data_IF_945326804165
#
_entry.id   IF_945326804165
#
_cell.length_a   1.000
_cell.length_b   1.000
_cell.length_c   1.000
_cell.angle_alpha   90.00
_cell.angle_beta   90.00
_cell.angle_gamma   90.00
#
_symmetry.space_group_name_H-M   'P 1'
#
loop_
_entity.id
_entity.type
_entity.pdbx_description
1 polymer ?
#
# COMPACT_ATOMS: atom_id res chain seq x y z
N UNK A 1 5.21 3.14 33.90
CA UNK A 1 4.49 2.00 32.84
C UNK A 1 5.38 2.34 31.31
N UNK A 2 5.91 1.47 31.13
CA UNK A 2 6.72 1.70 29.40
C UNK A 2 5.83 1.60 28.35
N UNK A 3 6.22 2.04 27.12
CA UNK A 3 5.03 1.94 25.42
C UNK A 3 4.66 0.42 25.44
N UNK A 4 5.71 -0.39 25.72
CA UNK A 4 5.18 -2.04 25.47
C UNK A 4 4.08 -2.63 26.56
N UNK A 5 4.11 -2.05 28.07
CA UNK A 5 3.49 -2.67 28.93
C UNK A 5 1.80 -1.52 28.46
N UNK A 6 2.11 -0.77 27.87
CA UNK A 6 0.33 0.48 27.20
C UNK A 6 -0.07 -0.40 26.83
N UNK A 7 0.66 -0.93 25.87
CA UNK A 7 -0.02 -1.24 24.52
C UNK A 7 -0.54 -2.68 24.85
N UNK A 8 -0.11 -3.27 25.49
CA UNK A 8 -1.02 -4.73 25.91
C UNK A 8 -1.62 -4.66 26.84
N UNK A 9 -1.76 -3.71 28.03
CA UNK A 9 -2.65 -3.27 28.63
C UNK A 9 -3.79 -2.87 27.95
N UNK A 10 -3.69 -2.28 27.26
CA UNK A 10 -4.78 -1.44 26.51
C UNK A 10 -5.72 -2.29 25.31
N UNK A 11 -4.72 -3.63 24.56
CA UNK A 11 -5.04 -4.01 24.13
C UNK A 11 -5.91 -5.63 24.76
N UNK A 12 -6.02 -5.55 25.96
CA UNK A 12 -6.16 -6.67 27.30
C UNK A 12 -7.79 -6.08 27.44
N UNK A 13 -7.92 -4.52 27.88
CA UNK A 13 -9.28 -3.77 28.07
C UNK A 13 -9.49 -3.83 26.66
N UNK A 14 -9.69 -4.05 25.16
CA UNK A 14 -9.89 -3.91 24.24
C UNK A 14 -10.67 -5.39 24.23
N UNK A 15 -11.84 -5.47 24.68
CA UNK A 15 -12.70 -6.86 24.62
C UNK A 15 -12.67 -7.56 23.04
N UNK A 16 -13.18 -6.17 21.97
CA UNK A 16 -13.42 -6.60 20.65
C UNK A 16 -11.77 -7.11 19.94
N UNK A 17 -11.01 -5.93 20.11
CA UNK A 17 -9.42 -6.97 19.79
C UNK A 17 -8.78 -8.49 20.01
N UNK A 18 -9.04 -8.28 21.65
CA UNK A 18 -8.75 -9.43 22.18
C UNK A 18 -9.80 -10.98 21.67
N UNK A 19 -11.38 -10.42 21.13
CA UNK A 19 -12.07 -11.62 20.52
C UNK A 19 -11.23 -11.70 19.16
N UNK A 20 -10.74 -11.27 18.53
CA UNK A 20 -10.25 -11.11 17.07
C UNK A 20 -8.86 -11.80 17.29
N UNK A 21 -8.08 -11.59 18.25
CA UNK A 21 -6.89 -12.44 18.54
C UNK A 21 -6.92 -13.90 19.18
N UNK A 22 -7.48 -13.93 19.69
CA UNK A 22 -8.34 -15.52 20.07
C UNK A 22 -8.68 -16.09 18.91
N UNK A 23 -9.91 -15.55 17.95
CA UNK A 23 -10.04 -16.00 16.65
C UNK A 23 -8.93 -16.17 15.91
N UNK A 24 -7.81 -15.83 15.52
CA UNK A 24 -7.02 -16.04 14.46
C UNK A 24 -6.16 -16.94 14.88
N UNK A 25 -5.42 -16.71 16.47
CA UNK A 25 -4.71 -18.14 17.27
C UNK A 25 -5.64 -19.50 16.70
N UNK A 26 -6.78 -19.28 16.99
CA UNK A 26 -7.49 -21.04 16.96
C UNK A 26 -6.98 -21.53 15.23
N UNK A 27 -6.45 -20.59 14.20
CA UNK A 27 -5.97 -21.22 13.23
C UNK A 27 -4.56 -22.47 13.26
N UNK A 28 -4.29 -21.82 14.28
CA UNK A 28 -2.83 -22.51 14.46
C UNK A 28 -1.97 -22.45 13.58
N UNK A 29 -1.52 -21.13 13.44
CA UNK A 29 -0.44 -20.60 12.41
C UNK A 29 1.01 -20.81 13.38
N UNK A 30 1.99 -20.79 12.64
CA UNK A 30 2.94 -20.59 13.40
C UNK A 30 3.71 -19.37 13.87
N UNK A 31 3.70 -18.43 12.59
CA UNK A 31 4.31 -17.13 12.63
C UNK A 31 3.67 -16.26 12.44
N UNK A 32 2.38 -15.73 12.97
CA UNK A 32 1.71 -14.44 12.37
C UNK A 32 1.30 -13.36 13.64
N UNK A 33 0.88 -12.54 13.29
CA UNK A 33 0.41 -11.59 14.16
C UNK A 33 -0.86 -10.45 13.40
N UNK A 34 -1.26 -9.72 14.02
CA UNK A 34 -2.60 -9.13 13.97
C UNK A 34 -1.96 -7.73 13.38
N UNK A 35 -1.92 -6.97 12.93
CA UNK A 35 -0.84 -5.88 12.59
C UNK A 35 -1.74 -4.24 11.41
N UNK A 36 -0.64 -3.57 11.47
CA UNK A 36 -1.10 -1.90 10.56
C UNK A 36 -2.29 -1.34 11.65
N UNK A 37 -3.03 -1.14 11.08
CA UNK A 37 -4.32 -0.31 11.47
C UNK A 37 -4.94 -0.82 12.78
N UNK A 38 -4.53 -2.70 13.32
CA UNK A 38 -5.30 -2.85 14.23
C UNK A 38 -4.37 -2.50 15.92
N UNK A 39 -3.25 -2.40 15.64
CA UNK A 39 -2.25 -1.95 17.15
C UNK A 39 -1.99 -0.52 16.76
N UNK A 40 -2.38 0.06 16.08
CA UNK A 40 -1.99 1.61 15.38
C UNK A 40 -3.11 2.65 16.15
N UNK A 41 -4.55 2.23 15.62
CA UNK A 41 -5.57 2.85 15.65
C UNK A 41 -5.60 2.51 17.08
N UNK A 42 -5.74 1.63 17.97
CA UNK A 42 -5.72 1.40 19.38
C UNK A 42 -5.10 2.60 20.05
N UNK A 43 -3.62 2.72 19.40
CA UNK A 43 -2.70 3.66 20.47
C UNK A 43 -3.52 4.63 20.47
N UNK A 44 -3.32 5.35 18.86
CA UNK A 44 -3.93 6.95 18.75
C UNK A 44 -5.22 6.81 19.29
N UNK A 45 -5.99 6.39 18.89
CA UNK A 45 -7.31 6.36 19.91
C UNK A 45 -7.26 6.28 21.31
N UNK A 46 -6.35 5.70 22.11
CA UNK A 46 -6.57 5.79 22.97
C UNK A 46 -5.52 7.20 23.65
N UNK A 47 -4.56 7.59 22.90
CA UNK A 47 -3.81 8.79 23.11
C UNK A 47 -4.08 10.09 22.76
N UNK A 48 -5.41 9.81 22.02
CA UNK A 48 -6.15 11.32 21.63
C UNK A 48 -7.88 11.16 22.32
N UNK A 49 -7.76 10.08 23.44
CA UNK A 49 -9.24 10.36 23.54
C UNK A 49 -10.18 10.11 23.04
N UNK A 50 -10.29 9.67 21.78
CA UNK A 50 -11.50 9.57 20.67
C UNK A 50 -12.50 8.40 21.59
N UNK A 51 -13.69 8.73 21.82
CA UNK A 51 -14.69 8.68 22.70
C UNK A 51 -15.80 7.13 21.67
N UNK A 52 -14.96 7.36 19.81
CA UNK A 52 -15.51 5.91 19.03
C UNK A 52 -14.28 5.40 18.93
N UNK A 53 -14.08 3.81 18.95
CA UNK A 53 -12.81 3.42 18.17
C UNK A 53 -12.70 3.75 16.27
N UNK A 54 -11.76 4.03 16.51
CA UNK A 54 -11.30 4.15 14.62
C UNK A 54 -11.93 2.81 14.31
N UNK A 55 -12.64 3.01 13.13
CA UNK A 55 -12.86 1.42 12.58
C UNK A 55 -11.43 0.73 11.61
N UNK A 56 -11.56 -0.64 12.04
CA UNK A 56 -10.51 -1.48 11.17
C UNK A 56 -11.60 -2.09 9.60
N UNK A 57 -11.25 -0.90 8.90
CA UNK A 57 -11.58 -1.43 7.52
C UNK A 57 -11.27 -2.34 6.84
N UNK A 58 -10.14 -2.85 7.30
CA UNK A 58 -9.12 -4.42 7.30
C UNK A 58 -8.47 -5.13 8.59
N UNK A 59 -8.68 -6.08 8.49
CA UNK A 59 -8.02 -6.72 9.40
C UNK A 59 -6.76 -7.69 9.45
N UNK A 60 -5.73 -7.03 9.40
CA UNK A 60 -4.35 -7.59 8.66
C UNK A 60 -4.00 -8.94 9.66
N UNK A 61 -4.42 -10.30 8.98
CA UNK A 61 -3.93 -10.93 9.18
C UNK A 61 -2.72 -11.39 8.52
N UNK A 62 -1.27 -11.22 9.06
CA UNK A 62 0.11 -11.78 8.39
C UNK A 62 0.46 -12.90 9.06
N UNK A 63 0.81 -13.62 7.99
CA UNK A 63 1.27 -15.22 8.77
C UNK A 63 2.80 -15.40 7.63
N UNK A 64 3.91 -15.98 8.27
CA UNK A 64 4.63 -16.84 7.76
C UNK A 64 5.03 -18.31 7.52
N UNK A 65 4.65 -18.69 6.25
CA UNK A 65 5.00 -20.15 6.02
C UNK A 65 5.52 -20.33 4.95
N UNK A 66 7.01 -21.02 4.52
CA UNK A 66 7.27 -21.05 3.12
C UNK A 66 6.79 -22.44 2.65
N UNK A 67 6.44 -23.24 3.55
CA UNK A 67 6.03 -24.63 2.87
C UNK A 67 4.96 -24.72 2.37
N UNK A 68 3.98 -23.82 2.80
CA UNK A 68 2.29 -23.69 2.30
C UNK A 68 2.03 -22.94 2.14
N UNK A 69 2.95 -21.62 0.60
CA UNK A 69 3.03 -20.41 0.61
C UNK A 69 1.75 -20.12 -0.67
N UNK A 70 0.75 -21.04 -0.93
CA UNK A 70 -0.26 -20.87 -2.07
C UNK A 70 -1.23 -19.92 -1.23
N UNK A 71 -1.29 -18.83 -2.47
CA UNK A 71 -2.45 -17.77 -2.40
C UNK A 71 -4.24 -18.51 -2.19
N UNK A 72 -4.42 -19.32 -2.31
CA UNK A 72 -5.38 -20.37 -2.03
C UNK A 72 -5.68 -20.65 -0.49
N UNK A 73 -4.37 -21.09 0.10
CA UNK A 73 -4.39 -21.59 1.84
C UNK A 73 -4.80 -19.95 2.14
N UNK A 74 -4.45 -19.06 1.46
CA UNK A 74 -4.91 -17.82 2.43
C UNK A 74 -6.25 -17.30 2.30
N UNK A 75 -6.98 -17.66 1.49
CA UNK A 75 -8.62 -17.28 0.67
C UNK A 75 -9.24 -18.59 2.08
N UNK A 76 -8.83 -20.19 2.17
CA UNK A 76 -9.32 -20.85 2.46
C UNK A 76 -9.16 -20.23 4.19
N UNK A 77 -8.02 -19.69 4.82
CA UNK A 77 -8.21 -18.89 5.88
C UNK A 77 -8.93 -17.47 6.35
N UNK A 78 -8.65 -17.22 5.62
CA UNK A 78 -10.02 -16.13 5.48
C UNK A 78 -11.49 -16.42 5.75
N UNK A 79 -11.70 -17.06 4.62
CA UNK A 79 -13.29 -17.95 4.85
C UNK A 79 -13.51 -18.81 6.25
N UNK A 80 -12.50 -19.33 6.71
CA UNK A 80 -12.32 -19.44 7.92
C UNK A 80 -12.88 -18.83 8.97
N UNK A 81 -12.38 -17.75 8.98
CA UNK A 81 -12.22 -16.50 10.26
C UNK A 81 -13.43 -16.25 10.12
N UNK A 82 -13.98 -15.54 8.74
CA UNK A 82 -15.15 -15.24 8.06
C UNK A 82 -16.41 -16.05 8.77
N UNK A 83 -16.25 -17.40 8.36
CA UNK A 83 -17.34 -18.34 9.16
C UNK A 83 -17.16 -18.48 10.82
N UNK A 84 -16.13 -17.60 11.50
CA UNK A 84 -16.34 -17.94 12.87
C UNK A 84 -16.38 -16.73 13.79
N UNK A 85 -16.08 -15.66 12.95
CA UNK A 85 -16.33 -14.31 13.08
C UNK A 85 -16.30 -13.46 12.45
N UNK A 86 -17.67 -12.80 11.56
CA UNK A 86 -17.90 -12.22 10.46
C UNK A 86 -17.57 -10.82 10.49
N UNK A 87 -15.95 -10.32 9.92
CA UNK A 87 -15.07 -9.28 9.91
C UNK A 87 -14.99 -9.06 8.59
N UNK A 88 -14.09 -7.97 8.14
CA UNK A 88 -13.35 -7.25 6.94
C UNK A 88 -11.77 -7.91 7.18
N UNK A 89 -11.88 -9.42 6.87
CA UNK A 89 -10.09 -10.13 7.32
C UNK A 89 -9.40 -10.11 5.93
N UNK A 90 -8.51 -10.10 6.01
CA UNK A 90 -7.25 -9.52 4.86
C UNK A 90 -5.95 -10.84 5.65
N UNK A 91 -6.19 -12.13 5.08
CA UNK A 91 -4.49 -12.97 5.44
C UNK A 91 -3.93 -13.07 4.54
N UNK A 92 -2.65 -12.79 4.55
CA UNK A 92 -1.67 -12.89 3.57
C UNK A 92 -0.10 -13.46 4.12
N UNK A 93 -0.28 -14.62 3.51
CA UNK A 93 1.27 -15.53 3.98
C UNK A 93 2.44 -14.29 3.13
N UNK A 94 3.11 -14.02 4.06
CA UNK A 94 4.48 -13.33 3.47
C UNK A 94 5.36 -13.77 2.95
N UNK A 95 5.69 -15.43 3.23
CA UNK A 95 6.45 -16.38 2.46
C UNK A 95 6.19 -15.61 0.64
N UNK A 96 5.60 -15.66 0.90
CA UNK A 96 4.99 -15.21 -0.68
C UNK A 96 4.90 -13.94 -1.20
N UNK A 97 4.86 -12.76 -0.08
CA UNK A 97 4.37 -11.16 -0.06
C UNK A 97 5.46 -10.57 -1.36
N UNK A 98 6.88 -11.29 -1.00
CA UNK A 98 7.92 -10.31 -1.42
C UNK A 98 7.72 -10.38 -3.13
N UNK A 99 7.37 -11.43 -3.99
CA UNK A 99 7.38 -12.02 -5.11
C UNK A 99 6.50 -10.63 -5.59
N UNK A 100 5.28 -9.78 -4.74
CA UNK A 100 4.54 -8.65 -5.35
C UNK A 100 5.30 -7.70 -5.70
N UNK A 101 6.44 -7.49 -4.69
CA UNK A 101 6.90 -6.46 -4.32
C UNK A 101 8.88 -6.29 -4.95
N UNK A 102 8.45 -7.42 -5.73
CA UNK A 102 10.24 -7.58 -6.35
C UNK A 102 11.26 -7.74 -5.32
N UNK A 103 11.02 -7.95 -3.91
CA UNK A 103 11.98 -8.24 -2.94
C UNK A 103 12.22 -9.40 -2.90
N UNK A 104 13.92 -9.74 -2.28
CA UNK A 104 14.21 -11.05 -1.84
C UNK A 104 13.33 -11.55 -0.58
N UNK A 105 13.33 -12.81 -0.31
CA UNK A 105 12.04 -13.46 0.35
C UNK A 105 12.91 -13.39 1.55
N UNK A 106 11.26 -12.84 2.29
CA UNK A 106 11.49 -12.68 3.68
C UNK A 106 12.03 -14.00 4.49
N UNK A 107 12.66 -13.08 5.74
CA UNK A 107 12.76 -14.54 7.19
C UNK A 107 11.96 -14.73 7.96
N UNK A 108 10.93 -13.89 8.17
CA UNK A 108 10.06 -14.74 8.67
C UNK A 108 8.40 -13.58 8.79
N UNK A 109 7.73 -13.03 9.24
CA UNK A 109 7.17 -11.97 9.83
C UNK A 109 7.49 -10.78 10.22
N UNK A 110 8.48 -10.85 11.21
CA UNK A 110 8.87 -9.41 11.56
C UNK A 110 9.88 -8.70 10.39
N UNK A 111 10.73 -10.20 10.28
CA UNK A 111 11.13 -9.11 8.58
C UNK A 111 10.08 -8.74 7.69
N UNK A 112 9.25 -9.73 7.77
CA UNK A 112 8.20 -9.07 6.04
C UNK A 112 7.38 -7.92 6.74
N UNK A 113 7.25 -7.80 7.97
CA UNK A 113 6.53 -6.22 8.39
C UNK A 113 7.19 -5.08 8.45
N UNK A 114 8.39 -5.86 8.78
CA UNK A 114 9.60 -4.32 8.61
C UNK A 114 9.81 -3.40 7.23
N UNK A 115 9.60 -3.80 6.26
CA UNK A 115 9.25 -3.40 4.99
C UNK A 115 7.92 -2.87 4.57
N UNK A 116 6.68 -2.60 5.76
CA UNK A 116 5.63 -2.01 5.52
C UNK A 116 5.71 -0.40 5.35
N UNK A 117 5.67 0.58 4.99
CA UNK A 117 4.94 1.93 4.09
C UNK A 117 5.49 2.69 4.96
N UNK A 118 4.73 2.93 6.28
CA UNK A 118 5.13 3.74 7.07
C UNK A 118 5.76 2.64 8.63
N UNK A 119 6.60 3.64 9.78
CA UNK A 119 7.04 2.75 10.18
C UNK A 119 6.34 2.46 11.57
N UNK A 120 5.23 3.47 11.76
CA UNK A 120 4.01 3.62 12.35
C UNK A 120 3.41 2.59 12.61
N UNK A 121 3.08 2.12 11.27
CA UNK A 121 2.11 0.66 10.69
C UNK A 121 3.10 -0.35 10.94
N UNK A 122 4.64 -0.56 10.89
CA UNK A 122 5.42 -1.94 11.32
C UNK A 122 5.10 -2.06 12.26
N UNK A 123 3.62 -2.31 12.71
CA UNK A 123 4.21 -3.14 14.39
C UNK A 123 2.61 -4.01 14.29
N UNK A 124 2.54 -5.41 14.72
CA UNK A 124 1.88 -6.16 15.15
C UNK A 124 1.80 -6.72 16.53
N UNK A 125 0.70 -7.26 16.86
CA UNK A 125 0.19 -8.28 17.84
C UNK A 125 0.04 -9.64 17.51
N UNK A 126 0.32 -10.71 18.88
CA UNK A 126 -0.72 -11.65 18.78
C UNK A 126 -0.81 -12.31 19.99
N UNK A 127 -1.05 -13.75 19.85
CA UNK A 127 -1.56 -14.66 20.84
C UNK A 127 -0.57 -15.88 21.60
N UNK A 128 0.10 -15.56 22.59
CA UNK A 128 0.88 -17.17 22.83
C UNK A 128 -0.23 -17.99 23.27
N UNK A 129 0.49 -19.22 23.41
CA UNK A 129 -0.54 -20.01 23.84
C UNK A 129 -1.46 -20.00 24.91
N UNK A 130 -0.38 -19.09 25.98
CA UNK A 130 -1.20 -19.05 27.66
C UNK A 130 -2.25 -17.67 27.64
N UNK A 131 -2.83 -17.49 26.72
CA UNK A 131 -3.22 -15.87 26.49
C UNK A 131 -2.56 -14.68 26.20
N UNK A 132 -1.04 -15.09 26.55
CA UNK A 132 0.20 -13.63 26.63
C UNK A 132 -0.12 -12.87 25.68
N UNK A 133 0.16 -11.55 25.22
CA UNK A 133 0.43 -10.98 24.34
C UNK A 133 1.70 -10.63 23.73
N UNK A 134 1.99 -11.41 22.95
CA UNK A 134 3.84 -10.74 22.16
C UNK A 134 3.29 -9.52 21.05
N UNK A 135 4.16 -8.55 20.80
CA UNK A 135 3.83 -7.33 20.10
C UNK A 135 5.26 -7.91 19.48
N UNK A 136 5.09 -7.66 17.87
CA UNK A 136 6.17 -7.70 17.02
C UNK A 136 6.41 -6.35 16.04
N UNK A 137 7.46 -5.83 16.57
CA UNK A 137 7.97 -4.42 16.32
C UNK A 137 9.48 -4.19 15.70
N UNK A 138 9.85 -4.31 14.87
CA UNK A 138 11.21 -4.28 14.48
C UNK A 138 11.53 -2.83 14.48
N UNK A 139 11.21 -1.91 14.48
CA UNK A 139 11.62 -0.53 14.65
C UNK A 139 11.27 -0.08 16.10
N UNK A 140 11.40 -0.70 17.12
CA UNK A 140 10.46 -0.23 18.48
C UNK A 140 9.70 0.28 18.55
N UNK A 141 8.61 0.67 19.53
CA UNK A 141 7.66 1.32 20.05
C UNK A 141 7.63 2.82 19.83
N UNK A 142 8.41 3.62 19.78
CA UNK A 142 8.62 4.97 19.48
C UNK A 142 7.83 5.55 18.73
N UNK A 143 8.50 5.84 17.76
CA UNK A 143 7.46 6.21 16.72
C UNK A 143 5.68 6.21 16.64
N UNK A 144 5.16 5.01 17.50
CA UNK A 144 3.71 4.94 17.42
C UNK A 144 3.04 5.60 18.58
N UNK A 145 4.00 6.40 19.75
CA UNK A 145 3.24 7.82 20.66
C UNK A 145 3.87 9.16 20.29
N UNK A 146 4.60 9.23 18.86
CA UNK A 146 5.08 10.54 18.70
C UNK A 146 4.13 11.25 17.80
N UNK A 147 3.03 11.16 17.52
CA UNK A 147 2.17 11.61 16.45
C UNK A 147 2.23 11.96 15.38
N UNK A 148 3.42 10.86 14.80
CA UNK A 148 3.48 10.78 13.37
C UNK A 148 3.32 10.06 12.71
N UNK A 149 3.84 10.33 11.19
CA UNK A 149 3.63 9.11 10.59
C UNK A 149 4.83 9.43 9.89
N UNK A 150 6.05 8.63 9.85
CA UNK A 150 7.05 8.93 8.82
C UNK A 150 7.59 7.84 8.01
N UNK A 151 7.57 8.11 6.56
CA UNK A 151 7.91 7.08 6.04
C UNK A 151 9.28 6.09 6.04
N UNK A 152 9.20 4.82 5.69
CA UNK A 152 9.72 3.50 5.98
C UNK A 152 11.34 3.61 4.80
N UNK A 153 12.26 3.71 5.04
CA UNK A 153 13.20 4.04 4.19
C UNK A 153 13.56 2.86 3.48
N UNK A 154 13.36 1.65 4.45
CA UNK A 154 13.58 -0.14 4.25
C UNK A 154 12.66 -0.50 3.59
N UNK A 155 11.42 0.24 3.10
CA UNK A 155 10.68 0.01 2.09
C UNK A 155 11.06 0.90 0.66
N UNK A 156 10.74 2.00 0.53
CA UNK A 156 12.07 2.95 -0.37
C UNK A 156 10.47 2.69 -1.43
N UNK A 157 9.65 2.68 -1.46
CA UNK A 157 8.08 3.46 -2.51
C UNK A 157 8.00 4.42 -1.54
N UNK A 158 8.49 5.91 -1.88
CA UNK A 158 8.24 6.95 -1.52
C UNK A 158 6.40 7.51 -2.09
N UNK A 159 6.15 7.09 -3.17
CA UNK A 159 5.04 7.49 -4.23
C UNK A 159 3.98 6.59 -3.25
N UNK A 160 4.10 5.43 -3.16
CA UNK A 160 2.88 4.49 -2.29
C UNK A 160 2.43 5.32 -0.82
N UNK A 161 3.51 5.65 0.14
CA UNK A 161 3.60 6.61 1.24
C UNK A 161 3.12 7.97 1.03
N UNK A 162 3.26 8.70 -0.27
CA UNK A 162 2.57 10.00 0.02
C UNK A 162 1.21 9.46 -0.34
N UNK A 163 0.71 9.15 -1.54
CA UNK A 163 -0.62 8.80 -2.12
C UNK A 163 -1.76 8.07 -0.75
N UNK A 164 -0.98 7.25 0.31
CA UNK A 164 -1.20 6.67 1.44
C UNK A 164 -1.60 7.97 2.50
N UNK A 165 -1.00 8.54 2.57
CA UNK A 165 -0.83 9.91 3.30
C UNK A 165 -2.05 10.39 2.95
N UNK A 166 -2.51 10.85 1.71
CA UNK A 166 -3.30 11.31 1.05
C UNK A 166 -4.69 11.09 1.01
N UNK A 167 -4.83 9.82 0.69
CA UNK A 167 -6.17 8.95 1.11
C UNK A 167 -6.58 8.66 2.06
N UNK A 168 -5.93 7.78 2.99
CA UNK A 168 -6.33 7.83 4.50
C UNK A 168 -6.39 9.14 5.25
N UNK A 169 -6.52 10.44 4.73
CA UNK A 169 -6.24 11.77 5.63
C UNK A 169 -5.90 11.94 6.73
N UNK A 170 -4.99 11.25 6.97
CA UNK A 170 -4.65 10.72 8.99
C UNK A 170 -4.13 12.51 9.44
N UNK A 171 -3.69 13.40 8.31
CA UNK A 171 -3.54 14.85 8.54
C UNK A 171 -4.67 15.46 8.93
N UNK A 172 -5.89 15.24 8.40
CA UNK A 172 -6.97 15.75 8.69
C UNK A 172 -8.01 15.25 9.78
N UNK A 173 -7.99 14.05 9.79
CA UNK A 173 -8.98 13.25 10.75
C UNK A 173 -7.98 13.65 12.08
N UNK A 174 -6.90 14.07 12.22
CA UNK A 174 -6.58 14.06 13.26
C UNK A 174 -5.77 15.57 13.84
N UNK A 175 -6.34 16.27 13.72
CA UNK A 175 -6.51 18.19 14.30
C UNK A 175 -5.15 18.58 15.42
N UNK A 176 -4.31 17.45 15.71
CA UNK A 176 -3.22 17.47 16.58
C UNK A 176 -1.56 16.59 15.52
N UNK A 177 -2.01 16.01 14.73
CA UNK A 177 -0.53 15.69 14.38
C UNK A 177 -0.21 16.74 13.17
N UNK A 178 0.87 16.94 13.97
CA UNK A 178 1.83 18.19 13.84
C UNK A 178 3.22 18.32 14.00
N UNK A 179 3.60 16.86 13.73
CA UNK A 179 5.40 16.77 13.71
C UNK A 179 5.80 16.00 12.42
N UNK A 180 5.80 16.48 11.63
CA UNK A 180 6.37 15.30 9.98
C UNK A 180 8.19 15.55 11.17
N UNK A 181 8.59 14.09 11.21
CA UNK A 181 9.92 13.96 12.03
C UNK A 181 10.67 13.54 10.82
N UNK A 182 10.84 14.38 9.62
CA UNK A 182 11.77 14.09 8.90
C UNK A 182 11.40 14.36 7.24
N UNK A 183 11.84 16.22 7.54
CA UNK A 183 11.91 17.00 6.42
C UNK A 183 11.15 17.10 4.91
N UNK A 184 9.82 18.02 4.83
CA UNK A 184 9.39 18.59 3.46
C UNK A 184 9.10 17.30 2.45
N UNK A 185 8.07 17.48 2.33
CA UNK A 185 7.61 16.72 0.72
C UNK A 185 7.26 18.15 -0.11
N UNK A 186 7.81 18.49 -1.38
CA UNK A 186 7.44 19.68 -1.80
C UNK A 186 5.69 19.79 -1.87
N UNK A 187 5.01 21.05 -1.88
CA UNK A 187 3.73 21.32 -1.48
C UNK A 187 3.57 21.23 -3.52
N UNK A 188 2.65 21.34 -3.17
CA UNK A 188 1.79 21.03 -4.87
C UNK A 188 1.76 22.56 -5.35
N UNK A 189 2.50 23.63 -5.27
CA UNK A 189 3.01 24.72 -5.34
C UNK A 189 4.65 24.72 -6.64
N UNK A 190 5.40 23.17 -6.03
CA UNK A 190 6.33 23.25 -6.89
C UNK A 190 6.54 23.05 -8.18
N UNK A 191 5.06 22.50 -8.59
CA UNK A 191 4.68 21.64 -9.56
C UNK A 191 4.74 23.41 -10.48
N UNK A 192 4.56 24.09 -10.30
CA UNK A 192 4.07 25.74 -11.09
C UNK A 192 5.74 26.67 -10.85
N UNK A 193 6.88 25.95 -10.53
CA UNK A 193 8.01 26.68 -10.86
C UNK A 193 8.35 25.64 -11.87
N UNK A 194 8.27 25.04 -12.68
CA UNK A 194 8.89 23.67 -13.68
C UNK A 194 7.91 24.76 -15.04
N UNK A 195 7.01 25.45 -15.13
CA UNK A 195 6.33 26.40 -15.90
C UNK A 195 6.83 27.34 -16.15
N UNK A 196 7.54 28.34 -14.79
CA UNK A 196 8.35 29.74 -15.42
C UNK A 196 9.76 29.39 -16.17
N UNK A 197 10.06 28.39 -16.55
CA UNK A 197 11.56 27.81 -17.15
C UNK A 197 10.92 27.98 -18.73
N UNK A 198 9.82 27.79 -19.23
CA UNK A 198 9.17 27.86 -20.29
C UNK A 198 8.53 29.58 -21.12
N UNK A 199 8.69 30.45 -20.03
CA UNK A 199 8.56 31.66 -20.69
C UNK A 199 9.87 32.65 -20.36
N UNK A 200 11.14 32.28 -20.39
CA UNK A 200 12.39 32.69 -19.60
C UNK A 200 13.17 32.88 -20.97
N UNK A 201 12.36 32.35 -22.55
CA UNK A 201 13.23 32.36 -23.67
C UNK A 201 12.74 33.76 -24.56
N UNK A 202 12.20 34.02 -24.38
CA UNK A 202 11.37 36.07 -25.14
C UNK A 202 12.01 36.37 -24.12
N UNK A 203 13.10 37.37 -24.84
CA UNK A 203 13.82 38.76 -24.41
C UNK A 203 14.90 38.63 -23.26
N UNK A 204 15.97 37.94 -24.16
CA UNK A 204 17.35 38.75 -23.83
C UNK A 204 18.69 38.00 -24.37
N UNK A 205 18.46 38.48 -25.95
CA UNK A 205 20.24 38.69 -26.85
C UNK A 205 19.26 39.23 -28.11
N UNK A 206 19.29 40.47 -28.27
CA UNK A 206 19.21 41.19 -30.11
C UNK A 206 20.97 41.54 -29.71
N UNK A 207 21.17 41.67 -30.71
CA UNK A 207 22.90 42.07 -31.04
C UNK A 207 23.53 41.38 -30.56
N UNK A 208 23.98 40.36 -31.92
CA UNK A 208 25.23 40.91 -32.77
C UNK A 208 24.93 40.92 -34.39
N UNK A 209 25.36 41.47 -35.24
CA UNK A 209 25.33 41.49 -36.87
C UNK A 209 25.63 40.83 -37.72
N UNK A 210 25.04 40.63 -38.81
CA UNK A 210 25.52 40.52 -40.25
C UNK A 210 26.96 39.61 -39.86
N UNK A 211 26.20 38.78 -41.07
CA UNK A 211 26.61 38.49 -42.35
C UNK A 211 26.16 36.78 -43.33
N UNK A 212 26.06 37.72 -44.76
CA UNK A 212 25.68 36.58 -45.56
C UNK A 212 25.27 35.45 -46.12
N UNK A 213 24.25 35.22 -46.87
CA UNK A 213 24.39 34.94 -48.04
C UNK A 213 24.39 33.63 -49.00
N UNK A 214 23.31 33.28 -49.38
CA UNK A 214 23.40 32.27 -50.95
C UNK A 214 23.26 30.59 -49.82
N UNK A 215 22.61 29.75 -51.18
CA UNK A 215 21.90 29.69 -52.77
C UNK A 215 21.29 28.02 -52.55
N UNK A 216 20.23 28.15 -53.40
CA UNK A 216 19.96 26.98 -54.06
C UNK A 216 18.89 25.67 -53.77
N UNK A 217 18.25 25.52 -53.97
CA UNK A 217 17.29 24.31 -54.67
C UNK A 217 17.14 23.16 -54.65
N UNK A 218 16.53 21.95 -55.22
CA UNK A 218 15.41 22.29 -55.75
C UNK A 218 14.42 20.68 -55.76
N UNK A 219 13.22 21.00 -55.54
CA UNK A 219 12.30 20.05 -56.61
C UNK A 219 12.50 18.44 -56.49
N UNK A 220 10.84 18.31 -56.26
CA UNK A 220 10.02 17.34 -57.15
C UNK A 220 9.68 16.02 -56.73
N UNK A 221 9.00 15.01 -56.57
CA UNK A 221 7.29 15.05 -56.69
C UNK A 221 6.49 14.31 -56.68
N UNK A 222 5.45 14.13 -56.04
CA UNK A 222 4.23 13.55 -57.00
C UNK A 222 4.10 12.06 -56.37
N UNK A 223 2.96 11.15 -56.19
CA UNK A 223 1.46 11.49 -55.89
C UNK A 223 1.17 10.56 -55.69
N UNK A 224 -0.11 10.50 -54.78
CA UNK A 224 -1.67 9.45 -55.02
C UNK A 224 -1.86 7.80 -55.96
N UNK A 225 -1.87 7.19 -55.22
CA UNK A 225 -3.25 6.85 -55.10
C UNK A 225 -3.54 5.26 -54.43
N UNK A 226 -5.13 5.46 -53.63
CA UNK A 226 -5.79 4.20 -53.76
C UNK A 226 -6.69 4.02 -55.18
N UNK A 227 -7.68 3.09 -55.32
CA UNK A 227 -8.34 2.28 -54.26
C UNK A 227 -9.23 1.27 -54.06
N UNK A 228 -10.20 0.63 -53.83
CA UNK A 228 -11.12 -0.27 -53.28
C UNK A 228 -11.54 -1.29 -54.23
N UNK A 229 -12.07 -2.67 -54.42
CA UNK A 229 -13.27 -3.52 -54.48
C UNK A 229 -13.23 -4.32 -55.46
N UNK A 230 -13.26 -5.89 -55.72
CA UNK A 230 -14.50 -6.16 -55.39
C UNK A 230 -14.36 -8.26 -55.57
N UNK A 231 -15.00 -8.69 -55.12
CA UNK A 231 -15.58 -10.39 -54.46
C UNK A 231 -15.56 -11.03 -55.74
N UNK A 232 -16.12 -12.25 -55.81
CA UNK A 232 -16.88 -12.94 -55.05
C UNK A 232 -16.72 -14.31 -54.85
N UNK A 233 -17.30 -14.92 -53.95
CA UNK A 233 -17.46 -16.83 -54.37
C UNK A 233 -17.22 -17.29 -53.25
N UNK A 234 -18.63 -18.64 -53.02
CA UNK A 234 -18.76 -20.01 -52.65
C UNK A 234 -18.57 -20.02 -50.62
N UNK A 235 -19.87 -20.29 -50.71
CA UNK A 235 -20.30 -21.52 -49.73
C UNK A 235 -19.66 -22.51 -48.60
N UNK A 236 -20.65 -22.59 -47.74
CA UNK A 236 -20.37 -24.12 -46.90
C UNK A 236 -21.32 -24.24 -45.32
N UNK A 237 -22.65 -24.36 -45.30
CA UNK A 237 -22.69 -25.23 -43.96
C UNK A 237 -22.80 -24.72 -42.82
N UNK A 238 -23.59 -24.07 -42.01
CA UNK A 238 -24.89 -25.03 -41.27
C UNK A 238 -23.84 -26.05 -40.05
N UNK A 239 -24.38 -25.41 -39.03
CA UNK A 239 -25.14 -26.04 -38.01
C UNK A 239 -24.76 -25.27 -36.21
N UNK A 240 -26.27 -24.98 -35.99
CA UNK A 240 -26.23 -24.65 -34.94
C UNK A 240 -26.87 -26.10 -33.67
N UNK A 241 -26.23 -25.74 -32.74
CA UNK A 241 -26.47 -26.35 -31.22
C UNK A 241 -26.08 -25.34 -30.16
N UNK A 242 -27.06 -25.73 -29.15
CA UNK A 242 -27.42 -24.67 -28.13
C UNK A 242 -26.71 -25.63 -26.59
N UNK A 243 -26.22 -25.00 -25.91
CA UNK A 243 -26.17 -25.80 -24.57
C UNK A 243 -25.98 -24.50 -23.20
N UNK A 244 -27.01 -24.29 -22.67
CA UNK A 244 -27.18 -23.50 -21.78
C UNK A 244 -27.15 -24.59 -20.32
N UNK A 245 -27.20 -24.16 -19.15
CA UNK A 245 -27.06 -24.66 -17.66
C UNK A 245 -25.50 -25.66 -17.31
N UNK A 246 -25.34 -25.25 -16.69
CA UNK A 246 -25.12 -25.70 -15.20
C UNK A 246 -24.38 -24.81 -14.18
#
# INVERSE_FOLDING_TARGET
MNRHQKIIQWLQQDNERMTLLRTVRRLGLNDWCLGAGFVRNLVWDRLHGYASPTPLNDIDVIHFDPQRSEAERDRMLEARLQQWLPQPWSVKNQARMHLRSGRAPYLNSEDAISFWTELETAVGARLNADDGIQLVAPFGLERLFDDTITFNAKNGDIHTFEQRVADKGWLQRCRGYGKFAGKVLPTAADTLSRNIKTQGEHHVHQHYHDRAGKKHRTRRQQRLQRPRQTGPGADGQACQSAARRR
#
